data_IF_664037158067
#
_entry.id   IF_664037158067
#
_cell.length_a   1.000
_cell.length_b   1.000
_cell.length_c   1.000
_cell.angle_alpha   90.00
_cell.angle_beta   90.00
_cell.angle_gamma   90.00
#
_symmetry.space_group_name_H-M   'P 1'
#
loop_
_entity.id
_entity.type
_entity.pdbx_description
1 polymer ?
#
# COMPACT_ATOMS: atom_id res chain seq x y z
N UNK A 1 7.21 14.28 -23.43
CA UNK A 1 7.54 13.22 -23.06
C UNK A 1 6.20 12.50 -21.94
N UNK A 2 6.06 11.06 -22.46
CA UNK A 2 4.74 10.50 -21.69
C UNK A 2 5.60 8.70 -20.85
N UNK A 3 4.83 9.17 -19.85
CA UNK A 3 5.45 8.54 -18.93
C UNK A 3 4.08 7.27 -18.48
N UNK A 4 4.62 5.97 -18.40
CA UNK A 4 3.22 4.50 -18.44
C UNK A 4 4.19 4.27 -17.00
N UNK A 5 3.14 3.90 -15.80
CA UNK A 5 3.61 3.49 -14.85
C UNK A 5 2.87 1.84 -14.56
N UNK A 6 3.69 1.19 -14.37
CA UNK A 6 2.84 -0.10 -13.91
C UNK A 6 3.17 -0.54 -12.53
N UNK A 7 2.15 -0.83 -11.94
CA UNK A 7 2.26 -1.54 -10.49
C UNK A 7 1.93 -3.12 -10.68
N UNK A 8 2.99 -4.04 -10.25
CA UNK A 8 2.71 -5.39 -10.57
C UNK A 8 2.42 -6.31 -11.80
N UNK A 9 3.10 -5.16 -12.81
CA UNK A 9 2.87 -5.45 -14.09
C UNK A 9 1.44 -4.99 -14.58
N UNK A 10 0.36 -4.18 -14.07
CA UNK A 10 -0.55 -3.80 -14.42
C UNK A 10 0.19 -2.21 -14.83
N UNK A 11 -0.76 -1.66 -15.87
CA UNK A 11 -0.43 -0.25 -16.31
C UNK A 11 -1.96 0.39 -14.99
N UNK A 12 -1.25 1.34 -14.25
CA UNK A 12 -2.18 2.49 -13.26
C UNK A 12 -2.03 3.80 -14.04
N UNK A 13 -1.37 4.34 -14.42
CA UNK A 13 -1.01 5.19 -14.98
C UNK A 13 -0.33 5.41 -16.43
N UNK A 14 -0.74 6.79 -17.41
CA UNK A 14 -0.25 7.15 -18.79
C UNK A 14 -0.74 8.65 -18.69
N UNK A 15 0.12 9.04 -19.33
CA UNK A 15 0.20 10.86 -19.47
C UNK A 15 1.67 11.28 -19.24
N UNK A 16 1.79 12.92 -19.29
CA UNK A 16 2.80 13.38 -19.54
C UNK A 16 3.61 14.43 -17.91
N UNK A 17 2.55 14.14 -17.01
CA UNK A 17 2.91 13.82 -15.45
C UNK A 17 2.78 13.08 -14.49
N UNK A 18 3.13 12.29 -14.84
CA UNK A 18 3.03 10.91 -13.63
C UNK A 18 2.64 11.74 -12.15
N UNK A 19 1.72 10.75 -11.73
CA UNK A 19 0.97 10.98 -10.07
C UNK A 19 2.44 10.70 -9.64
N UNK A 20 2.21 11.52 -8.42
CA UNK A 20 2.87 11.85 -7.05
C UNK A 20 2.92 10.98 -6.34
N UNK A 21 1.55 10.36 -6.20
CA UNK A 21 1.32 9.10 -5.34
C UNK A 21 0.21 7.67 -5.82
N UNK A 22 0.38 6.62 -5.33
CA UNK A 22 -0.47 5.78 -5.41
C UNK A 22 -0.37 4.86 -4.16
N UNK A 23 -1.71 4.05 -4.56
CA UNK A 23 -1.94 2.54 -3.50
C UNK A 23 -1.33 1.80 -3.82
N UNK A 24 -0.33 0.76 -3.03
CA UNK A 24 0.53 -0.48 -3.13
C UNK A 24 -0.54 -1.79 -1.90
N UNK A 25 -0.52 -2.74 -2.75
CA UNK A 25 -1.38 -4.09 -2.37
C UNK A 25 0.01 -4.88 -1.07
N UNK A 26 -1.05 -4.90 -0.14
CA UNK A 26 0.20 -6.04 0.80
C UNK A 26 0.65 -6.89 0.18
N UNK A 27 2.11 -6.51 0.69
CA UNK A 27 3.02 -7.34 0.26
C UNK A 27 3.82 -6.90 -0.65
N UNK A 28 4.59 -7.78 -1.25
CA UNK A 28 6.04 -7.30 -2.12
C UNK A 28 5.33 -6.22 -3.55
N UNK A 29 5.48 -5.64 -3.93
CA UNK A 29 4.85 -4.08 -5.18
C UNK A 29 6.24 -4.32 -5.88
N UNK A 30 6.00 -4.40 -7.49
CA UNK A 30 6.68 -3.96 -8.07
C UNK A 30 6.50 -2.71 -8.82
N UNK A 31 7.23 -1.84 -8.77
CA UNK A 31 6.71 -0.66 -9.58
C UNK A 31 7.94 -0.47 -10.63
N UNK A 32 7.41 -0.35 -11.99
CA UNK A 32 8.21 -0.21 -13.19
C UNK A 32 7.66 1.38 -13.50
N UNK A 33 8.24 2.39 -14.47
CA UNK A 33 8.22 3.24 -14.54
C UNK A 33 9.21 3.51 -15.78
N UNK A 34 7.92 3.65 -17.37
CA UNK A 34 8.38 3.86 -18.43
C UNK A 34 8.58 4.85 -19.16
N UNK A 35 9.56 6.07 -19.38
CA UNK A 35 9.68 7.41 -19.94
C UNK A 35 10.06 7.09 -21.01
N UNK A 36 8.92 7.83 -21.98
CA UNK A 36 8.98 8.12 -23.89
C UNK A 36 9.08 9.19 -24.09
N UNK A 37 10.24 9.72 -24.87
CA UNK A 37 10.70 11.25 -25.15
C UNK A 37 9.73 11.22 -26.37
N UNK A 38 9.93 12.23 -26.91
CA UNK A 38 9.15 12.86 -28.43
C UNK A 38 9.53 12.13 -29.64
N UNK A 39 10.63 11.89 -29.39
CA UNK A 39 11.75 11.02 -30.65
C UNK A 39 11.36 8.77 -30.22
N UNK A 40 10.64 8.54 -29.51
CA UNK A 40 10.36 7.65 -29.37
C UNK A 40 11.36 7.22 -28.32
N UNK A 41 12.22 7.85 -27.68
CA UNK A 41 13.19 6.95 -26.94
C UNK A 41 12.85 6.30 -25.90
N UNK A 42 12.76 5.04 -25.06
CA UNK A 42 12.32 5.05 -23.63
C UNK A 42 13.93 4.51 -22.66
N UNK A 43 13.16 5.23 -21.51
CA UNK A 43 13.46 4.67 -19.90
C UNK A 43 13.05 3.93 -19.38
N UNK A 44 13.43 2.94 -19.09
CA UNK A 44 12.78 1.92 -17.88
C UNK A 44 13.57 1.95 -16.45
N UNK A 45 12.75 2.27 -15.33
CA UNK A 45 13.27 2.13 -14.19
C UNK A 45 12.47 1.50 -13.36
N UNK A 46 12.74 0.38 -12.29
CA UNK A 46 12.06 -0.41 -11.68
C UNK A 46 12.72 -0.60 -10.11
N UNK A 47 11.48 -0.31 -9.30
CA UNK A 47 11.41 -0.20 -7.59
C UNK A 47 10.64 -1.02 -7.20
N UNK A 48 10.61 -1.91 -5.96
CA UNK A 48 10.43 -3.17 -5.21
C UNK A 48 10.17 -2.48 -3.71
N UNK A 49 8.84 -2.55 -3.56
CA UNK A 49 8.61 -1.97 -2.80
C UNK A 49 7.47 -2.86 -1.69
N UNK A 50 7.82 -3.28 -0.68
CA UNK A 50 7.03 -3.63 0.40
C UNK A 50 6.02 -3.00 1.21
N UNK A 51 5.07 -3.39 1.23
CA UNK A 51 3.73 -3.02 2.26
C UNK A 51 3.14 -3.68 3.18
N UNK A 52 3.28 -3.60 4.22
CA UNK A 52 2.49 -4.48 5.40
C UNK A 52 2.04 -3.94 6.30
N UNK A 53 0.22 -4.35 6.41
CA UNK A 53 -0.59 -4.13 7.12
C UNK A 53 0.18 -4.35 8.62
N UNK A 54 -0.01 -3.58 9.90
CA UNK A 54 0.55 -3.62 10.67
C UNK A 54 -0.51 -3.86 11.64
N UNK A 55 -1.21 -5.88 11.62
CA UNK A 55 -2.08 -5.57 12.44
C UNK A 55 -1.93 -5.59 13.95
N UNK A 56 -0.68 -5.83 14.48
CA UNK A 56 -0.48 -5.82 16.18
C UNK A 56 -1.36 -4.66 16.68
N UNK A 57 -1.16 -3.30 16.74
CA UNK A 57 -2.30 -2.08 17.54
C UNK A 57 -3.48 -2.28 17.60
N UNK A 58 -4.22 -3.15 16.28
CA UNK A 58 -5.89 -3.63 16.41
C UNK A 58 -5.58 -4.90 17.15
N UNK A 59 -5.23 -5.65 16.95
CA UNK A 59 -4.81 -7.05 17.87
C UNK A 59 -5.27 -6.89 19.44
N UNK A 60 -3.96 -5.68 19.92
CA UNK A 60 -3.85 -4.55 21.05
C UNK A 60 -4.95 -4.27 21.86
N UNK A 61 -5.55 -3.55 20.86
CA UNK A 61 -7.11 -2.51 21.61
C UNK A 61 -8.33 -3.90 21.28
N UNK A 62 -8.35 -4.78 20.60
CA UNK A 62 -9.58 -5.88 20.40
C UNK A 62 -9.10 -6.73 22.04
N UNK A 63 -7.89 -7.16 22.25
CA UNK A 63 -7.68 -7.58 23.91
C UNK A 63 -7.87 -6.76 25.14
N UNK A 64 -7.54 -5.36 24.88
CA UNK A 64 -8.01 -4.52 25.82
C UNK A 64 -9.56 -4.27 26.16
N UNK A 65 -10.18 -4.53 24.94
CA UNK A 65 -11.74 -4.29 24.66
C UNK A 65 -12.44 -5.24 25.44
N UNK A 66 -11.99 -6.85 24.87
CA UNK A 66 -11.85 -7.86 26.09
C UNK A 66 -11.96 -7.89 27.31
N UNK A 67 -10.62 -7.20 27.71
CA UNK A 67 -10.36 -7.26 28.97
C UNK A 67 -11.32 -6.40 29.55
N UNK A 68 -11.71 -5.36 29.30
CA UNK A 68 -12.36 -4.45 29.91
C UNK A 68 -13.87 -4.44 29.95
N UNK A 69 -14.46 -5.57 28.77
CA UNK A 69 -15.88 -6.73 28.71
C UNK A 69 -16.20 -7.35 30.10
N UNK A 70 -14.72 -8.32 30.39
CA UNK A 70 -14.51 -9.36 31.35
C UNK A 70 -14.55 -8.95 32.31
N UNK A 71 -13.78 -7.72 32.43
CA UNK A 71 -13.98 -7.02 33.77
C UNK A 71 -15.04 -6.21 34.59
N UNK A 72 -16.05 -5.84 33.77
CA UNK A 72 -17.34 -4.98 33.80
C UNK A 72 -18.10 -6.21 34.57
N UNK A 73 -18.13 -7.24 33.50
CA UNK A 73 -19.20 -8.87 33.97
C UNK A 73 -18.47 -8.92 35.22
N UNK A 74 -17.72 -9.03 35.56
CA UNK A 74 -16.82 -9.57 36.72
C UNK A 74 -17.40 -8.90 37.99
N UNK A 75 -17.45 -7.63 37.55
CA UNK A 75 -17.85 -6.41 38.70
C UNK A 75 -19.38 -6.25 39.16
N UNK A 76 -19.66 -6.88 38.15
CA UNK A 76 -21.65 -6.79 38.17
C UNK A 76 -22.10 -8.37 38.61
N UNK A 77 -21.55 -9.35 38.79
CA UNK A 77 -21.65 -10.44 38.91
C UNK A 77 -21.34 -11.13 40.21
N UNK A 78 -20.29 -10.28 41.34
CA UNK A 78 -20.23 -10.06 42.71
C UNK A 78 -20.87 -8.41 43.26
#
# INVERSE_FOLDING_TARGET
MIYYVYLNGREIYTGSSPPTTMTLEQGENNVTVVAVDSLGVRSVAEFTSYSSLQYLPFLIVLILVIAIVVAVILRRGR
#
